data_IF_899880184745
#
_entry.id   IF_899880184745
#
_cell.length_a   1.000
_cell.length_b   1.000
_cell.length_c   1.000
_cell.angle_alpha   90.00
_cell.angle_beta   90.00
_cell.angle_gamma   90.00
#
_symmetry.space_group_name_H-M   'P 1'
#
loop_
_entity.id
_entity.type
_entity.pdbx_description
1 polymer ?
#
# COMPACT_ATOMS: atom_id res chain seq x y z
N UNK A 1 43.67 30.86 14.91
CA UNK A 1 44.38 29.28 14.71
C UNK A 1 43.58 28.28 15.16
N UNK A 2 42.81 28.29 16.51
CA UNK A 2 42.33 27.20 16.90
C UNK A 2 40.86 26.93 16.87
N UNK A 3 40.16 27.55 15.76
CA UNK A 3 39.02 26.87 15.53
C UNK A 3 38.62 26.25 14.25
N UNK A 4 39.68 25.97 13.69
CA UNK A 4 39.95 25.05 12.79
C UNK A 4 39.95 23.39 12.98
N UNK A 5 40.55 23.05 13.87
CA UNK A 5 40.41 21.73 14.57
C UNK A 5 39.22 21.18 15.39
N UNK A 6 38.22 21.45 15.30
CA UNK A 6 37.34 21.57 15.76
C UNK A 6 35.60 21.31 14.84
N UNK A 7 36.00 21.21 13.48
CA UNK A 7 35.21 20.86 12.22
C UNK A 7 35.56 19.17 11.95
N UNK A 8 36.86 18.46 12.23
CA UNK A 8 36.79 17.41 11.83
C UNK A 8 36.14 16.60 12.83
N UNK A 9 34.81 15.80 12.59
CA UNK A 9 34.42 15.12 13.07
C UNK A 9 35.23 13.61 12.63
N UNK A 10 35.19 12.87 13.50
CA UNK A 10 36.42 12.11 13.37
C UNK A 10 35.20 10.95 11.81
N UNK A 11 35.77 10.79 10.91
CA UNK A 11 35.37 10.06 9.78
C UNK A 11 34.29 8.68 10.28
N UNK A 12 35.24 8.25 10.94
CA UNK A 12 34.67 7.24 11.97
C UNK A 12 33.35 7.20 12.48
N UNK A 13 33.17 8.66 13.27
CA UNK A 13 31.60 8.43 13.37
C UNK A 13 30.57 8.72 12.59
N UNK A 14 30.75 8.99 11.41
CA UNK A 14 29.92 9.16 10.58
C UNK A 14 30.15 8.33 9.84
N UNK A 15 30.66 7.37 9.68
CA UNK A 15 30.70 5.88 9.21
C UNK A 15 29.58 5.15 10.00
N UNK A 16 29.93 5.34 10.92
CA UNK A 16 29.12 4.35 11.92
C UNK A 16 27.84 5.02 11.84
N UNK A 17 27.25 5.96 12.10
CA UNK A 17 26.10 6.43 12.12
C UNK A 17 25.56 6.14 10.86
N UNK A 18 26.07 6.24 9.20
CA UNK A 18 25.85 5.69 7.80
C UNK A 18 25.50 4.14 8.10
N UNK A 19 26.44 3.53 8.59
CA UNK A 19 26.20 2.08 9.01
C UNK A 19 25.06 1.83 9.72
N UNK A 20 24.86 2.62 10.76
CA UNK A 20 23.36 2.01 11.68
C UNK A 20 22.34 2.20 10.75
N UNK A 21 21.90 3.32 10.13
CA UNK A 21 21.00 3.89 9.49
C UNK A 21 20.68 2.79 8.18
N UNK A 22 21.45 2.37 8.12
CA UNK A 22 21.42 1.47 6.60
C UNK A 22 21.14 0.27 7.41
N UNK A 23 21.39 0.08 8.28
CA UNK A 23 20.79 -1.89 9.48
C UNK A 23 19.34 -0.82 9.58
N UNK A 24 18.80 0.25 10.00
CA UNK A 24 17.61 0.58 10.52
C UNK A 24 16.41 0.72 9.12
N UNK A 25 17.30 0.95 8.17
CA UNK A 25 16.44 0.93 5.99
C UNK A 25 16.19 -0.20 6.21
N UNK A 26 17.37 -1.53 6.09
CA UNK A 26 17.35 -2.59 5.69
C UNK A 26 16.03 -2.94 6.42
N UNK A 27 16.29 -2.65 8.29
CA UNK A 27 15.03 -3.52 8.77
C UNK A 27 13.67 -3.15 8.80
N UNK A 28 13.57 -1.96 8.28
CA UNK A 28 12.33 -1.24 8.01
C UNK A 28 11.92 -1.72 6.42
N UNK A 29 12.52 -1.89 5.73
CA UNK A 29 12.36 -2.23 4.57
C UNK A 29 11.71 -3.95 4.28
N UNK A 30 12.70 -4.95 5.38
CA UNK A 30 12.04 -6.23 5.41
C UNK A 30 11.14 -5.93 6.27
N UNK A 31 10.52 -5.02 7.38
CA UNK A 31 9.45 -5.30 7.82
C UNK A 31 7.73 -4.93 6.97
N UNK A 32 8.71 -3.81 6.27
CA UNK A 32 7.65 -3.37 5.85
C UNK A 32 6.70 -3.97 3.66
N UNK A 33 8.34 -4.93 3.80
CA UNK A 33 8.05 -6.11 2.81
C UNK A 33 7.21 -7.22 3.46
N UNK A 34 7.62 -7.88 4.37
CA UNK A 34 6.60 -8.41 4.90
C UNK A 34 5.25 -8.56 4.77
N UNK A 35 5.13 -7.26 5.97
CA UNK A 35 4.00 -6.78 6.13
C UNK A 35 3.06 -6.37 4.67
N UNK A 36 3.96 -6.10 3.43
CA UNK A 36 2.83 -5.85 2.46
C UNK A 36 2.80 -7.37 1.67
N UNK A 37 3.24 -8.22 2.65
CA UNK A 37 3.08 -9.73 1.27
C UNK A 37 1.31 -10.11 2.31
N UNK A 38 1.96 -10.12 3.31
CA UNK A 38 1.15 -10.62 4.57
C UNK A 38 -0.75 -10.02 4.12
N UNK A 39 -0.56 -8.34 3.78
CA UNK A 39 -1.61 -7.84 3.30
C UNK A 39 -2.20 -8.08 2.16
N UNK A 40 -1.48 -8.47 1.10
CA UNK A 40 -1.61 -9.10 -0.88
C UNK A 40 -2.30 -10.61 -0.46
N UNK A 41 -1.84 -11.40 0.72
CA UNK A 41 -2.49 -12.57 0.76
C UNK A 41 -4.08 -12.38 1.86
N UNK A 42 -3.85 -11.36 2.57
CA UNK A 42 -5.34 -11.27 3.02
C UNK A 42 -6.42 -10.65 2.02
N UNK A 43 -5.92 -9.30 1.27
CA UNK A 43 -6.83 -9.15 -0.06
C UNK A 43 -7.20 -10.41 -1.16
N UNK A 44 -6.24 -11.19 -1.46
CA UNK A 44 -6.80 -12.02 -2.45
C UNK A 44 -7.77 -12.90 -1.70
N UNK A 45 -7.90 -13.29 0.18
CA UNK A 45 -8.52 -14.38 0.51
C UNK A 45 -9.47 -13.49 0.72
N UNK A 46 -9.79 -12.18 1.14
CA UNK A 46 -11.18 -11.27 1.37
C UNK A 46 -11.90 -10.96 -0.36
N UNK A 47 -11.35 -10.84 -1.95
CA UNK A 47 -11.87 -10.91 -2.47
C UNK A 47 -12.12 -12.39 -3.09
N UNK A 48 -11.55 -13.26 -2.48
CA UNK A 48 -12.15 -14.94 -2.78
C UNK A 48 -13.40 -14.99 -2.55
N UNK A 49 -13.62 -14.68 -1.03
CA UNK A 49 -14.80 -14.73 -0.12
C UNK A 49 -15.89 -13.97 -1.15
N UNK A 50 -15.56 -12.52 -1.51
CA UNK A 50 -16.37 -11.86 -1.66
C UNK A 50 -17.20 -11.94 -3.15
N UNK A 51 -16.26 -12.56 -4.12
CA UNK A 51 -16.67 -13.18 -5.08
C UNK A 51 -17.53 -14.65 -4.77
N UNK A 52 -17.47 -15.24 -3.70
CA UNK A 52 -18.61 -16.62 -3.80
C UNK A 52 -19.18 -16.09 -2.74
N UNK A 53 -19.22 -14.99 -1.93
CA UNK A 53 -20.78 -14.60 -1.56
C UNK A 53 -21.54 -13.89 -2.83
N UNK A 54 -21.40 -13.51 -3.82
CA UNK A 54 -22.23 -12.65 -4.74
C UNK A 54 -21.89 -14.02 -6.35
N UNK A 55 -21.87 -15.52 -5.64
CA UNK A 55 -22.16 -16.61 -7.13
C UNK A 55 -23.19 -16.03 -7.99
N UNK A 56 -24.11 -16.32 -7.01
CA UNK A 56 -25.49 -16.63 -7.58
C UNK A 56 -26.05 -15.20 -8.68
N UNK A 57 -25.83 -13.95 -7.95
CA UNK A 57 -25.79 -12.82 -8.79
C UNK A 57 -24.81 -12.50 -10.25
N UNK A 58 -23.83 -13.29 -9.82
CA UNK A 58 -22.29 -13.47 -11.05
C UNK A 58 -23.18 -14.46 -12.31
N UNK A 59 -23.92 -15.93 -11.82
CA UNK A 59 -24.49 -16.27 -12.66
C UNK A 59 -25.78 -15.95 -12.96
N UNK A 60 -26.63 -15.40 -12.62
CA UNK A 60 -27.70 -14.67 -13.30
C UNK A 60 -27.30 -13.62 -14.49
N UNK A 61 -26.29 -12.82 -13.97
CA UNK A 61 -25.53 -11.91 -14.93
C UNK A 61 -24.91 -13.05 -15.91
N UNK A 62 -24.43 -13.53 -15.75
CA UNK A 62 -23.84 -14.58 -16.96
C UNK A 62 -25.06 -14.85 -18.20
N UNK A 63 -26.10 -15.70 -17.48
CA UNK A 63 -27.19 -16.16 -18.08
C UNK A 63 -27.94 -14.96 -18.98
N UNK A 64 -28.22 -13.58 -18.61
CA UNK A 64 -28.71 -12.66 -19.43
C UNK A 64 -27.92 -11.83 -20.36
N UNK A 65 -26.68 -12.72 -20.82
CA UNK A 65 -25.53 -12.30 -21.38
C UNK A 65 -24.35 -10.95 -21.48
N UNK A 66 -24.45 -11.10 -19.55
CA UNK A 66 -23.54 -9.76 -19.35
C UNK A 66 -22.03 -9.87 -20.03
N UNK A 67 -21.69 -8.95 -19.90
CA UNK A 67 -19.84 -8.81 -20.44
C UNK A 67 -19.04 -9.05 -19.25
N UNK A 68 -17.76 -9.54 -19.26
CA UNK A 68 -17.23 -9.73 -18.38
C UNK A 68 -16.93 -8.19 -17.41
N UNK A 69 -16.13 -7.42 -18.38
CA UNK A 69 -16.42 -5.83 -17.69
C UNK A 69 -17.36 -5.66 -16.69
N UNK A 70 -19.00 -5.66 -17.19
CA UNK A 70 -19.98 -4.97 -16.34
C UNK A 70 -19.70 -6.06 -15.03
N UNK A 71 -19.23 -7.64 -15.06
CA UNK A 71 -19.11 -7.98 -13.52
C UNK A 71 -18.71 -7.55 -12.90
N UNK A 72 -17.28 -7.42 -13.51
CA UNK A 72 -16.43 -6.94 -12.45
C UNK A 72 -16.35 -5.45 -11.97
N UNK A 73 -17.45 -4.32 -12.49
CA UNK A 73 -17.16 -2.68 -12.28
C UNK A 73 -17.73 -3.04 -10.88
N UNK A 74 -18.52 -4.01 -9.80
CA UNK A 74 -18.95 -3.69 -8.94
C UNK A 74 -18.03 -3.93 -7.30
N UNK A 75 -17.07 -4.77 -8.04
CA UNK A 75 -15.87 -5.51 -7.26
C UNK A 75 -14.80 -4.31 -7.46
N UNK A 76 -14.55 -3.79 -8.93
CA UNK A 76 -13.50 -2.36 -8.76
C UNK A 76 -14.42 -1.36 -7.82
N UNK A 77 -15.19 -1.01 -8.04
CA UNK A 77 -16.06 0.45 -7.22
C UNK A 77 -15.82 -0.06 -5.75
N UNK A 78 -16.17 -1.53 -5.26
CA UNK A 78 -15.87 -2.10 -4.00
C UNK A 78 -13.98 -1.18 -3.48
N UNK A 79 -12.88 -2.21 -4.59
CA UNK A 79 -11.57 -1.80 -3.94
C UNK A 79 -11.43 -0.45 -4.31
N UNK A 80 -12.14 0.42 -4.99
CA UNK A 80 -11.98 1.95 -5.07
C UNK A 80 -11.75 2.80 -3.54
N UNK A 81 -13.08 2.47 -3.05
CA UNK A 81 -13.45 2.60 -2.04
C UNK A 81 -12.86 2.07 -0.24
N UNK A 82 -12.26 0.96 -0.34
CA UNK A 82 -11.37 0.39 0.16
C UNK A 82 -9.89 1.22 -0.07
N UNK A 83 -9.61 1.15 -1.03
CA UNK A 83 -8.07 1.92 -1.08
C UNK A 83 -7.53 3.31 -0.52
N UNK A 84 -9.22 3.98 -0.49
CA UNK A 84 -9.29 5.11 -0.13
C UNK A 84 -9.31 5.66 1.05
N UNK A 85 -10.05 4.19 1.99
CA UNK A 85 -10.04 4.27 3.21
C UNK A 85 -8.83 3.81 3.64
N UNK A 86 -8.36 2.89 3.34
CA UNK A 86 -7.13 2.47 3.75
C UNK A 86 -5.72 3.67 3.92
N UNK A 87 -5.76 4.52 2.65
CA UNK A 87 -4.83 5.54 2.59
C UNK A 87 -4.57 6.82 3.30
N UNK A 88 -5.95 6.82 3.44
CA UNK A 88 -6.67 7.90 4.85
C UNK A 88 -6.19 7.44 5.80
N UNK A 89 -6.39 6.31 6.62
CA UNK A 89 -5.70 5.55 7.68
C UNK A 89 -4.79 5.80 7.64
N UNK A 90 -3.78 5.36 6.98
CA UNK A 90 -2.21 5.08 6.63
C UNK A 90 -1.75 6.46 6.59
N UNK A 91 -2.58 7.96 5.68
CA UNK A 91 -1.86 8.98 5.93
C UNK A 91 -2.13 9.93 7.52
N UNK A 92 -3.14 9.39 8.29
CA UNK A 92 -3.45 9.57 9.56
C UNK A 92 -2.51 9.21 10.31
N UNK A 93 -2.35 7.97 10.47
CA UNK A 93 -1.26 7.17 11.15
C UNK A 93 0.46 7.88 11.03
N UNK A 94 0.52 8.28 9.66
CA UNK A 94 1.44 8.93 9.54
C UNK A 94 1.96 10.07 9.92
N UNK A 95 0.70 11.14 9.33
CA UNK A 95 0.77 12.45 10.13
C UNK A 95 0.93 12.25 11.35
N UNK A 96 0.21 11.72 12.33
CA UNK A 96 0.68 11.50 13.48
C UNK A 96 2.14 11.22 14.02
N UNK A 97 2.67 10.31 13.58
CA UNK A 97 4.18 10.06 13.60
C UNK A 97 4.94 11.07 13.44
N UNK A 98 4.96 11.89 12.23
CA UNK A 98 5.72 12.83 12.09
C UNK A 98 5.41 14.28 12.99
N UNK A 99 4.08 14.16 13.38
CA UNK A 99 4.03 15.38 14.35
C UNK A 99 4.40 14.96 15.88
N UNK A 100 4.52 13.67 16.11
CA UNK A 100 4.86 13.09 17.74
C UNK A 100 6.69 13.46 17.49
N UNK A 101 7.48 13.03 16.24
CA UNK A 101 8.52 13.17 16.27
C UNK A 101 9.08 14.54 16.01
N UNK A 102 8.15 15.57 15.47
CA UNK A 102 8.44 16.67 15.51
C UNK A 102 8.81 17.40 16.96
N UNK A 103 7.41 16.96 17.95
CA UNK A 103 7.93 17.64 19.14
C UNK A 103 9.28 17.23 20.17
N UNK A 104 9.75 15.86 19.42
CA UNK A 104 10.85 15.56 20.11
C UNK A 104 12.34 15.90 19.13
N UNK A 105 12.06 16.85 18.59
CA UNK A 105 12.87 17.49 17.35
C UNK A 105 12.41 18.29 16.79
N UNK A 106 12.66 19.65 17.15
CA UNK A 106 12.12 21.01 16.32
C UNK A 106 12.87 21.44 15.36
N UNK A 107 13.80 21.11 15.04
CA UNK A 107 14.66 21.25 14.06
C UNK A 107 14.53 20.78 12.90
N UNK A 108 13.66 19.75 12.56
CA UNK A 108 13.43 18.85 11.69
C UNK A 108 12.35 19.23 10.09
N UNK A 109 11.70 20.26 11.14
CA UNK A 109 10.71 21.10 9.81
C UNK A 109 10.75 22.24 9.17
N UNK A 110 11.62 22.32 8.22
CA UNK A 110 11.54 23.65 7.25
C UNK A 110 10.29 23.83 6.51
N UNK A 111 10.19 24.74 6.08
CA UNK A 111 8.90 24.93 5.14
C UNK A 111 9.01 24.02 3.59
N UNK A 112 10.17 23.47 3.61
CA UNK A 112 10.58 23.16 2.30
C UNK A 112 10.27 21.43 2.18
N UNK A 113 9.85 20.99 3.74
CA UNK A 113 9.61 19.67 4.14
C UNK A 113 8.35 19.66 4.25
N UNK A 114 6.99 20.25 4.46
CA UNK A 114 5.56 20.44 4.15
C UNK A 114 5.13 20.09 3.27
N UNK A 115 5.77 20.12 2.15
CA UNK A 115 5.40 20.00 0.79
C UNK A 115 6.08 18.68 0.50
N UNK A 116 6.91 17.97 0.78
CA UNK A 116 7.28 17.10 0.55
C UNK A 116 6.43 16.06 1.33
N UNK A 117 5.76 16.50 2.49
CA UNK A 117 4.63 15.65 3.19
C UNK A 117 3.63 15.62 2.85
N UNK A 118 2.83 16.63 2.27
CA UNK A 118 1.98 16.71 0.99
C UNK A 118 2.18 15.54 -0.34
N UNK A 119 3.29 15.52 -0.39
CA UNK A 119 3.39 14.72 -1.62
C UNK A 119 3.56 12.86 -1.28
N UNK A 120 4.10 12.51 0.00
CA UNK A 120 4.19 11.70 0.60
C UNK A 120 2.67 10.83 0.82
N UNK A 121 1.62 11.89 1.55
CA UNK A 121 0.77 11.19 1.51
C UNK A 121 0.03 11.36 0.59
N UNK A 122 0.13 12.02 -0.18
CA UNK A 122 -0.91 12.09 -2.10
C UNK A 122 -0.04 10.54 -2.18
N UNK A 123 0.92 10.40 -2.69
CA UNK A 123 1.38 9.12 -2.88
C UNK A 123 0.70 7.90 -2.57
N UNK A 124 0.63 8.02 -0.86
CA UNK A 124 0.03 6.87 -0.37
C UNK A 124 -1.09 6.92 -0.72
N UNK A 125 -2.35 7.57 -0.65
CA UNK A 125 -3.64 7.70 -1.32
C UNK A 125 -3.07 7.24 -2.31
N UNK A 126 -2.72 7.30 -3.57
CA UNK A 126 -2.97 7.33 -4.85
C UNK A 126 -2.41 5.56 -4.91
N UNK A 127 -1.34 5.08 -4.25
CA UNK A 127 -0.75 3.95 -4.15
C UNK A 127 -1.64 2.63 -3.63
N UNK A 128 -2.59 3.28 -2.59
CA UNK A 128 -2.98 2.78 -1.84
C UNK A 128 -4.35 1.68 -2.91
N UNK A 129 -4.94 3.26 -3.70
CA UNK A 129 -5.82 2.62 -4.76
C UNK A 129 -5.01 1.75 -5.82
N UNK A 130 -3.99 2.27 -6.11
CA UNK A 130 -3.54 1.20 -7.81
C UNK A 130 -3.51 0.01 -7.04
N UNK A 131 -2.63 -0.13 -6.21
CA UNK A 131 -2.65 -1.65 -5.62
C UNK A 131 -3.80 -2.60 -5.20
N UNK A 132 -5.12 -2.00 -4.48
CA UNK A 132 -6.13 -2.63 -4.59
C UNK A 132 -6.47 -2.96 -5.63
N UNK A 133 -6.65 -1.28 -6.93
CA UNK A 133 -7.18 -2.05 -8.27
C UNK A 133 -6.47 -3.12 -8.97
N UNK A 134 -5.14 -2.84 -8.75
CA UNK A 134 -4.65 -4.06 -9.45
C UNK A 134 -5.08 -5.65 -9.05
N UNK A 135 -4.82 -5.26 -8.21
CA UNK A 135 -5.02 -6.80 -7.63
C UNK A 135 -6.22 -7.78 -7.56
N UNK A 136 -7.79 -6.82 -7.37
CA UNK A 136 -8.65 -6.83 -7.38
C UNK A 136 -8.81 -7.09 -8.91
N UNK A 137 -8.64 -6.23 -10.21
CA UNK A 137 -8.77 -6.96 -11.48
C UNK A 137 -7.91 -8.36 -11.33
N UNK A 138 -6.70 -8.33 -11.64
CA UNK A 138 -5.96 -9.96 -11.54
C UNK A 138 -6.95 -10.49 -10.70
N UNK A 139 -7.36 -10.68 -9.79
CA UNK A 139 -7.82 -11.75 -9.20
C UNK A 139 -9.62 -12.08 -9.57
N UNK A 140 -10.05 -10.88 -9.59
CA UNK A 140 -11.39 -11.04 -10.28
C UNK A 140 -11.56 -12.09 -11.83
N UNK A 141 -10.22 -11.48 -12.35
CA UNK A 141 -10.21 -12.08 -14.28
C UNK A 141 -9.75 -13.58 -13.54
N UNK A 142 -8.52 -13.66 -13.13
CA UNK A 142 -8.90 -15.09 -12.99
C UNK A 142 -9.75 -15.80 -12.39
N UNK A 143 -10.56 -15.73 -11.84
CA UNK A 143 -11.86 -16.27 -11.03
C UNK A 143 -12.49 -16.64 -11.39
N UNK A 144 -13.25 -15.52 -12.72
CA UNK A 144 -13.98 -15.56 -14.15
C UNK A 144 -13.34 -16.57 -14.73
N UNK A 145 -12.17 -16.60 -15.60
CA UNK A 145 -11.95 -17.59 -16.22
C UNK A 145 -11.53 -18.53 -16.27
N UNK A 146 -11.18 -19.19 -14.40
CA UNK A 146 -11.69 -20.38 -14.18
C UNK A 146 -12.75 -21.46 -14.04
N UNK A 147 -13.95 -20.48 -13.93
CA UNK A 147 -15.54 -20.73 -13.53
C UNK A 147 -15.40 -21.60 -14.98
N UNK A 148 -15.11 -20.96 -16.45
CA UNK A 148 -15.66 -21.42 -17.60
C UNK A 148 -14.92 -22.60 -18.04
N UNK A 149 -14.38 -23.15 -17.65
CA UNK A 149 -13.19 -24.44 -17.65
C UNK A 149 -14.07 -25.70 -16.85
N UNK A 150 -14.78 -25.15 -15.22
CA UNK A 150 -15.38 -26.38 -14.94
C UNK A 150 -16.68 -26.71 -14.83
N UNK A 151 -17.03 -26.13 -15.90
CA UNK A 151 -18.21 -26.22 -16.03
C UNK A 151 -18.65 -27.52 -16.93
N UNK A 152 -17.65 -27.77 -17.91
CA UNK A 152 -17.92 -28.96 -18.52
C UNK A 152 -17.36 -30.11 -18.35
N UNK A 153 -17.33 -30.59 -16.75
CA UNK A 153 -16.70 -31.58 -16.44
C UNK A 153 -17.43 -32.23 -15.21
N UNK A 154 -18.96 -32.02 -15.30
CA UNK A 154 -20.11 -32.79 -14.85
C UNK A 154 -21.38 -32.53 -15.48
#
# INVERSE_FOLDING_TARGET
>A
LDGVDRVSYPAQTVERLHATIAKIRLVLLLFGGALLVISLILLNNTIRLAIFSKRYLINTMKLVGATKWFIMRPFLGSSITQGILSGIIASALFLTAVYGLNEAVPELMSLAETMKIGIIVGGMVLGGILISLCFTFFAVNKFVNMKSNKIYLY
#
